data_IF_951775365083
#
_entry.id   IF_951775365083
#
_cell.length_a   1.000
_cell.length_b   1.000
_cell.length_c   1.000
_cell.angle_alpha   90.00
_cell.angle_beta   90.00
_cell.angle_gamma   90.00
#
_symmetry.space_group_name_H-M   'P 1'
#
loop_
_entity.id
_entity.type
_entity.pdbx_description
1 polymer ?
#
# COMPACT_ATOMS: atom_id res chain seq x y z
N UNK A 1 10.75 8.11 4.06
CA UNK A 1 10.93 6.83 4.62
C UNK A 1 12.28 6.41 4.78
N UNK A 2 13.43 6.45 5.84
CA UNK A 2 14.74 5.95 5.10
C UNK A 2 14.70 4.68 4.93
N UNK A 3 15.28 4.14 3.80
CA UNK A 3 15.86 2.27 4.32
C UNK A 3 16.88 2.04 4.08
N UNK A 4 17.50 1.98 5.38
CA UNK A 4 18.94 1.85 5.45
C UNK A 4 19.34 0.18 5.62
N UNK A 5 20.69 -0.24 5.12
CA UNK A 5 21.42 -1.51 5.26
C UNK A 5 20.59 -2.41 4.38
N UNK A 6 19.84 -2.08 3.58
CA UNK A 6 19.35 -3.00 3.09
C UNK A 6 20.20 -3.87 2.15
N UNK A 7 19.98 -5.61 1.90
CA UNK A 7 20.87 -6.84 1.53
C UNK A 7 20.20 -7.49 0.48
N UNK A 8 20.94 -7.31 -0.79
CA UNK A 8 20.71 -7.65 -2.16
C UNK A 8 20.44 -8.74 -2.17
N UNK A 9 19.15 -9.65 -3.06
CA UNK A 9 19.34 -10.98 -3.07
C UNK A 9 18.77 -11.62 -4.51
N UNK A 10 18.50 -12.53 -5.03
CA UNK A 10 18.10 -13.21 -5.91
C UNK A 10 16.54 -14.03 -5.66
N UNK A 11 15.04 -13.67 -5.81
CA UNK A 11 14.57 -14.56 -5.35
C UNK A 11 14.24 -16.04 -5.89
N UNK A 12 14.33 -16.83 -4.64
CA UNK A 12 13.98 -18.73 -6.11
C UNK A 12 12.87 -18.54 -5.87
N UNK A 13 12.27 -18.76 -4.90
CA UNK A 13 10.47 -18.79 -4.76
C UNK A 13 9.85 -18.01 -3.96
N UNK A 14 8.85 -17.61 -3.54
CA UNK A 14 7.69 -17.52 -2.49
C UNK A 14 6.65 -18.42 -2.34
N UNK A 15 6.29 -18.86 -1.25
CA UNK A 15 5.81 -19.45 -0.92
C UNK A 15 5.16 -19.71 0.44
N UNK A 16 4.03 -20.61 0.91
CA UNK A 16 3.34 -20.14 1.83
C UNK A 16 2.54 -18.75 2.14
N UNK A 17 2.70 -17.50 1.43
CA UNK A 17 2.24 -16.25 0.96
C UNK A 17 3.15 -16.02 1.98
N UNK A 18 3.58 -16.23 3.26
CA UNK A 18 4.86 -15.37 4.51
C UNK A 18 6.04 -16.02 4.22
N UNK A 19 6.73 -16.74 3.73
CA UNK A 19 7.55 -17.14 3.13
C UNK A 19 8.41 -16.96 1.68
N UNK A 20 9.92 -16.80 1.20
CA UNK A 20 10.37 -16.51 0.22
C UNK A 20 12.12 -17.30 0.83
N UNK A 21 12.32 -18.19 -0.36
CA UNK A 21 13.94 -18.80 -0.55
C UNK A 21 14.48 -17.47 -0.61
N UNK A 22 15.29 -17.11 -0.83
CA UNK A 22 16.33 -15.97 -1.65
C UNK A 22 18.41 -16.00 -1.36
N UNK A 23 18.63 -16.42 -2.75
CA UNK A 23 19.95 -16.37 -2.89
C UNK A 23 20.10 -15.11 -2.44
N UNK A 24 21.70 -14.82 -1.50
CA UNK A 24 22.16 -13.79 -1.65
C UNK A 24 23.34 -13.49 -2.84
N UNK A 25 24.55 -12.31 -2.47
CA UNK A 25 25.65 -12.32 -3.32
C UNK A 25 26.70 -13.31 -3.08
N UNK A 26 26.79 -13.90 -1.73
CA UNK A 26 27.39 -15.10 -1.31
C UNK A 26 27.83 -15.96 -1.67
N UNK A 27 26.44 -16.61 -2.20
CA UNK A 27 25.55 -17.80 -3.19
C UNK A 27 25.05 -18.52 -1.89
N UNK A 28 24.82 -17.73 -0.56
CA UNK A 28 23.78 -18.75 0.71
C UNK A 28 22.55 -18.53 0.19
N UNK A 29 21.53 -19.50 0.28
CA UNK A 29 20.07 -19.54 0.89
C UNK A 29 19.69 -19.58 1.62
N UNK A 30 18.97 -18.34 1.50
CA UNK A 30 18.25 -17.90 3.30
C UNK A 30 16.93 -17.85 2.59
N UNK A 31 15.83 -18.20 3.48
CA UNK A 31 14.59 -18.12 3.93
C UNK A 31 14.30 -16.91 4.78
N UNK A 32 13.28 -15.94 4.27
CA UNK A 32 13.12 -14.87 4.68
C UNK A 32 11.57 -14.87 4.76
N UNK A 33 11.47 -13.59 5.57
CA UNK A 33 9.68 -13.12 5.64
C UNK A 33 9.21 -12.84 5.03
N UNK A 34 8.27 -12.82 4.06
CA UNK A 34 7.55 -11.96 3.42
C UNK A 34 6.39 -11.35 4.15
N UNK A 35 6.50 -10.15 4.12
CA UNK A 35 5.49 -9.00 4.92
C UNK A 35 4.07 -9.05 3.86
N UNK A 36 4.13 -9.20 3.03
CA UNK A 36 2.45 -9.17 2.01
C UNK A 36 1.71 -10.91 2.01
N UNK A 37 0.71 -10.64 2.17
CA UNK A 37 -0.11 -11.97 2.20
C UNK A 37 -1.39 -11.39 0.85
N UNK A 38 -1.38 -10.83 0.13
CA UNK A 38 -1.85 -10.61 -0.99
C UNK A 38 -0.86 -11.26 -2.19
N UNK A 39 -1.68 -11.55 -3.28
CA UNK A 39 -0.97 -12.32 -4.48
C UNK A 39 0.68 -12.14 -4.83
N UNK A 40 0.49 -11.00 -4.63
CA UNK A 40 1.97 -10.06 -5.37
C UNK A 40 2.15 -10.32 -6.81
N UNK A 41 1.23 -10.14 -7.54
CA UNK A 41 0.87 -10.82 -8.77
C UNK A 41 1.62 -9.28 -9.43
N UNK A 42 2.80 -10.19 -10.00
CA UNK A 42 3.88 -9.55 -10.95
C UNK A 42 4.89 -8.37 -9.88
N UNK A 43 4.81 -9.31 -9.09
CA UNK A 43 5.67 -9.09 -8.06
C UNK A 43 6.67 -10.18 -7.05
N UNK A 44 6.51 -11.51 -7.61
CA UNK A 44 7.22 -12.51 -6.67
C UNK A 44 7.80 -13.49 -8.31
N UNK A 45 8.39 -12.97 -9.26
CA UNK A 45 8.85 -13.74 -10.19
C UNK A 45 10.15 -14.75 -9.88
N UNK A 46 10.23 -15.94 -9.66
CA UNK A 46 11.85 -16.07 -9.69
C UNK A 46 12.85 -15.70 -10.71
N UNK A 47 14.08 -15.51 -10.08
CA UNK A 47 15.11 -14.56 -10.71
C UNK A 47 14.87 -12.87 -10.11
N UNK A 48 14.09 -12.60 -9.61
CA UNK A 48 13.68 -11.15 -9.59
C UNK A 48 14.85 -10.85 -8.47
N UNK A 49 15.35 -9.94 -8.82
CA UNK A 49 16.58 -8.75 -7.15
C UNK A 49 15.17 -8.61 -6.17
N UNK A 50 16.05 -8.67 -5.23
CA UNK A 50 15.05 -8.51 -4.37
C UNK A 50 15.68 -7.90 -3.33
N UNK A 51 15.53 -7.07 -2.61
CA UNK A 51 16.03 -6.14 -0.86
C UNK A 51 15.33 -6.83 0.04
N UNK A 52 16.00 -7.25 1.33
CA UNK A 52 16.13 -7.61 2.58
C UNK A 52 16.39 -6.43 3.44
N UNK A 53 15.95 -6.82 4.71
CA UNK A 53 16.37 -6.12 6.05
C UNK A 53 16.23 -6.74 7.26
N UNK A 54 17.21 -6.97 7.65
CA UNK A 54 17.04 -7.30 9.02
C UNK A 54 16.69 -6.77 10.52
N UNK A 55 15.68 -7.19 10.49
CA UNK A 55 15.05 -6.86 11.77
C UNK A 55 15.68 -6.79 12.81
N UNK A 56 16.88 -7.08 12.86
CA UNK A 56 17.71 -6.58 14.10
C UNK A 56 16.77 -7.07 15.57
N UNK A 57 16.03 -8.41 15.62
CA UNK A 57 15.67 -8.71 16.89
C UNK A 57 15.69 -10.53 16.41
N UNK A 58 16.56 -10.96 17.73
CA UNK A 58 17.15 -12.18 18.17
C UNK A 58 16.04 -13.13 18.14
N UNK A 59 14.69 -12.26 18.53
CA UNK A 59 13.91 -13.49 18.64
C UNK A 59 12.78 -13.85 17.61
N UNK A 60 13.44 -13.75 16.55
CA UNK A 60 12.44 -13.95 15.36
C UNK A 60 13.13 -15.06 14.59
N UNK A 61 12.15 -15.85 14.38
CA UNK A 61 12.63 -16.95 13.17
C UNK A 61 12.82 -16.86 12.13
N UNK A 62 12.78 -16.02 11.56
CA UNK A 62 13.08 -15.40 10.06
C UNK A 62 13.72 -13.68 10.41
N UNK A 63 14.86 -13.74 10.98
CA UNK A 63 15.57 -12.28 10.81
C UNK A 63 15.58 -11.60 9.94
N UNK A 64 15.63 -11.81 8.25
CA UNK A 64 15.45 -10.77 7.57
C UNK A 64 14.11 -10.85 6.91
N UNK A 65 13.62 -9.62 6.48
CA UNK A 65 12.19 -9.14 5.90
C UNK A 65 12.45 -8.76 4.41
N UNK A 66 11.37 -9.72 3.68
CA UNK A 66 11.34 -8.29 2.60
C UNK A 66 10.68 -7.54 1.93
N UNK A 67 11.83 -6.23 1.46
CA UNK A 67 11.21 -4.95 1.34
C UNK A 67 11.04 -4.79 0.19
N UNK A 68 11.96 -4.76 -0.85
CA UNK A 68 11.60 -4.37 -2.11
C UNK A 68 12.29 -5.74 -3.39
N UNK A 69 11.02 -5.33 -4.33
CA UNK A 69 11.52 -6.16 -5.70
C UNK A 69 11.61 -5.37 -7.15
N UNK A 70 12.64 -5.84 -7.66
CA UNK A 70 12.59 -5.06 -9.21
C UNK A 70 11.58 -5.72 -10.00
N UNK A 71 10.72 -5.38 -10.19
CA UNK A 71 9.65 -5.32 -11.50
C UNK A 71 9.89 -5.46 -12.61
N UNK A 72 9.60 -6.48 -13.79
CA UNK A 72 10.19 -5.91 -14.82
C UNK A 72 10.89 -5.72 -15.00
N UNK A 73 12.41 -5.86 -14.44
CA UNK A 73 13.76 -5.69 -14.48
C UNK A 73 14.06 -4.17 -14.93
N UNK A 74 13.02 -3.41 -14.70
CA UNK A 74 12.91 -1.43 -14.90
C UNK A 74 12.60 -1.02 -13.50
N UNK A 75 11.60 -1.30 -12.77
CA UNK A 75 11.30 -0.69 -11.69
C UNK A 75 11.32 -1.16 -10.74
N UNK A 76 11.04 -0.09 -9.12
CA UNK A 76 11.38 -1.02 -7.98
C UNK A 76 9.61 -0.68 -7.37
N UNK A 77 9.58 -2.05 -6.62
CA UNK A 77 7.96 -1.91 -5.29
C UNK A 77 8.56 -2.10 -4.11
N UNK A 78 7.84 -1.43 -3.17
CA UNK A 78 7.64 -2.28 -1.88
C UNK A 78 6.79 -3.11 -1.64
N UNK A 79 7.03 -3.93 -1.32
CA UNK A 79 6.23 -4.82 -1.01
C UNK A 79 5.50 -4.92 -0.07
N UNK A 80 6.33 -4.71 0.80
CA UNK A 80 5.72 -4.24 2.52
C UNK A 80 4.62 -3.63 2.89
N UNK A 81 3.54 -4.34 2.62
CA UNK A 81 2.27 -3.35 2.88
C UNK A 81 2.06 -3.05 4.34
N UNK A 82 2.86 -3.40 5.35
CA UNK A 82 2.93 -2.62 6.29
C UNK A 82 3.44 -1.69 6.78
N UNK A 83 4.42 -0.88 5.56
CA UNK A 83 4.72 0.59 5.28
C UNK A 83 3.84 1.29 4.65
N UNK A 84 2.59 0.91 4.80
CA UNK A 84 1.49 2.08 3.89
C UNK A 84 1.08 3.05 4.46
N UNK A 85 0.55 2.66 5.96
CA UNK A 85 0.19 3.60 6.98
C UNK A 85 1.16 4.41 7.22
N UNK A 86 2.18 4.18 7.81
CA UNK A 86 3.28 5.22 8.23
C UNK A 86 3.80 5.96 7.03
N UNK A 87 3.67 5.65 5.83
CA UNK A 87 3.95 6.46 4.50
C UNK A 87 3.43 7.55 4.31
N UNK A 88 1.77 7.16 4.47
CA UNK A 88 1.47 7.72 4.15
C UNK A 88 1.05 8.88 5.57
N UNK A 89 1.29 8.47 6.58
CA UNK A 89 1.35 9.47 7.76
C UNK A 89 2.54 10.35 7.76
N UNK A 90 3.45 10.04 7.48
CA UNK A 90 4.69 10.90 7.22
C UNK A 90 4.48 11.67 6.22
N UNK A 91 3.95 11.11 4.97
CA UNK A 91 3.88 12.18 4.04
C UNK A 91 2.73 13.69 4.02
N UNK A 92 1.65 13.05 5.12
CA UNK A 92 0.59 14.24 5.49
C UNK A 92 1.35 15.13 6.58
N UNK A 93 2.46 14.84 7.66
CA UNK A 93 2.99 15.60 8.19
C UNK A 93 3.97 16.44 7.54
N UNK A 94 4.55 16.08 6.97
CA UNK A 94 5.59 16.56 5.89
C UNK A 94 4.91 17.19 4.69
N UNK A 95 2.88 17.86 4.76
CA UNK A 95 2.36 18.69 3.86
C UNK A 95 2.62 18.38 2.66
N UNK A 96 2.76 17.01 1.88
CA UNK A 96 3.11 16.08 0.96
C UNK A 96 1.97 16.25 0.41
N UNK A 97 1.17 15.92 0.93
CA UNK A 97 -0.47 15.49 0.73
C UNK A 97 -1.51 16.24 0.54
N UNK A 98 -1.59 17.77 -0.32
CA UNK A 98 -2.30 19.02 -0.41
C UNK A 98 -3.66 18.94 0.03
N UNK A 99 -4.53 18.06 -0.19
CA UNK A 99 -6.18 17.97 0.50
C UNK A 99 -5.74 17.12 2.09
N UNK A 100 -4.70 16.92 2.29
CA UNK A 100 -4.53 16.22 3.83
C UNK A 100 -3.85 17.50 4.53
N UNK A 101 -3.37 18.60 4.11
CA UNK A 101 -2.67 19.24 5.08
C UNK A 101 -3.04 20.45 5.86
N UNK A 102 -2.86 20.99 6.70
CA UNK A 102 -3.31 21.53 7.76
C UNK A 102 -3.86 21.41 9.19
N UNK A 103 -3.99 19.66 9.11
CA UNK A 103 -4.44 19.28 10.49
C UNK A 103 -3.11 19.39 11.50
N UNK A 104 -3.83 19.30 12.73
CA UNK A 104 -2.57 19.39 13.94
C UNK A 104 -2.67 17.66 14.91
N UNK A 105 -3.24 16.97 14.54
CA UNK A 105 -3.42 15.87 15.16
C UNK A 105 -3.99 14.72 14.11
N UNK A 106 -2.90 13.50 14.34
CA UNK A 106 -3.42 12.20 13.60
C UNK A 106 -3.43 11.09 14.54
N UNK A 107 -4.51 10.50 14.56
CA UNK A 107 -4.78 9.23 15.23
C UNK A 107 -4.62 7.87 14.21
N UNK A 108 -4.38 6.80 14.68
CA UNK A 108 -4.54 5.24 13.92
C UNK A 108 -5.44 4.50 14.26
N UNK A 109 -5.93 3.41 13.19
CA UNK A 109 -6.73 2.65 14.18
C UNK A 109 -7.70 2.50 14.98
N UNK A 110 -8.45 3.77 14.37
CA UNK A 110 -9.19 4.41 15.49
C UNK A 110 -10.57 3.05 14.52
N UNK A 111 -11.51 2.53 16.03
CA UNK A 111 -12.50 2.05 15.70
C UNK A 111 -13.59 2.98 15.04
N UNK A 112 -14.44 1.60 13.85
CA UNK A 112 -15.83 3.13 12.92
C UNK A 112 -16.57 1.80 12.43
N UNK A 113 -17.64 2.58 11.90
CA UNK A 113 -18.69 1.74 11.41
C UNK A 113 -19.35 0.92 11.82
N UNK A 114 -20.62 -0.15 11.66
CA UNK A 114 -21.34 -0.98 12.55
C UNK A 114 -20.73 -2.42 12.36
N UNK A 115 -19.65 -2.44 11.16
CA UNK A 115 -19.12 -3.91 11.25
C UNK A 115 -17.91 -4.17 12.05
N UNK A 116 -17.62 -3.50 13.23
CA UNK A 116 -16.16 -3.20 13.77
C UNK A 116 -15.34 -3.21 12.98
N UNK A 117 -15.10 -2.47 12.53
CA UNK A 117 -13.80 -1.87 11.41
C UNK A 117 -13.25 -0.80 12.07
N UNK A 118 -11.86 -0.43 11.65
CA UNK A 118 -10.90 0.45 12.36
C UNK A 118 -10.09 1.28 10.90
N UNK A 119 -10.46 2.34 11.07
CA UNK A 119 -9.62 3.51 9.91
C UNK A 119 -8.42 3.04 10.25
N UNK A 120 -7.60 3.60 9.16
CA UNK A 120 -6.52 3.44 9.20
C UNK A 120 -5.91 4.56 9.43
N UNK A 121 -6.36 6.09 9.36
CA UNK A 121 -5.82 7.40 10.38
C UNK A 121 -7.36 7.86 10.46
N UNK A 122 -7.34 8.98 11.49
CA UNK A 122 -8.16 9.81 11.58
C UNK A 122 -7.65 11.58 11.64
N UNK A 123 -7.85 12.51 10.94
CA UNK A 123 -6.83 13.59 11.12
C UNK A 123 -8.12 14.57 11.40
N UNK A 124 -7.58 15.19 12.60
CA UNK A 124 -8.61 16.52 13.44
C UNK A 124 -7.33 17.63 13.95
N UNK A 125 -8.60 18.24 14.52
CA UNK A 125 -8.25 19.77 14.98
C UNK A 125 -7.34 21.07 13.79
N UNK A 126 -8.13 20.38 12.54
CA UNK A 126 -7.64 21.47 11.37
C UNK A 126 -8.66 22.64 11.00
N UNK A 127 -8.74 23.48 10.01
CA UNK A 127 -9.75 24.77 10.07
C UNK A 127 -10.98 23.69 9.08
N UNK A 128 -10.91 22.57 8.96
CA UNK A 128 -11.70 21.96 7.75
C UNK A 128 -12.04 20.56 8.71
N UNK A 129 -13.24 20.26 8.71
CA UNK A 129 -13.62 18.78 9.01
C UNK A 129 -12.79 18.04 9.46
N UNK A 130 -12.70 16.59 10.23
CA UNK A 130 -11.85 15.45 10.55
C UNK A 130 -12.24 15.29 9.02
N UNK A 131 -10.91 14.40 9.13
CA UNK A 131 -10.73 13.41 7.67
C UNK A 131 -10.66 11.70 8.24
N UNK A 132 -11.10 10.95 7.24
CA UNK A 132 -11.58 9.70 7.99
C UNK A 132 -10.73 9.12 7.39
N UNK A 133 -9.66 8.34 6.86
CA UNK A 133 -8.34 7.97 5.93
C UNK A 133 -8.59 6.50 5.84
N UNK A 134 -8.86 5.48 4.68
CA UNK A 134 -8.41 3.83 4.66
C UNK A 134 -7.47 4.31 3.44
N UNK A 135 -6.90 3.38 3.81
CA UNK A 135 -5.12 3.17 3.14
C UNK A 135 -5.34 1.73 2.17
N UNK A 136 -5.23 1.97 1.03
CA UNK A 136 -5.32 0.59 -0.01
C UNK A 136 -3.76 0.80 -0.66
N UNK A 137 -2.99 -0.62 -0.66
CA UNK A 137 -1.41 -0.35 -0.95
C UNK A 137 -1.82 -1.05 -2.08
N UNK A 138 -1.27 -0.68 -3.05
CA UNK A 138 -1.32 -0.95 -5.04
C UNK A 138 0.09 -1.12 -5.56
N UNK A 139 0.56 -2.22 -5.87
CA UNK A 139 1.12 -3.12 -6.32
C UNK A 139 1.23 -4.07 -7.87
N UNK A 140 0.07 -4.11 -7.92
CA UNK A 140 -0.04 -4.49 -9.40
C UNK A 140 -0.30 -3.90 -10.63
N UNK A 141 1.52 -3.33 -10.71
CA UNK A 141 1.51 -3.00 -12.38
C UNK A 141 0.68 -3.80 -13.54
N UNK A 142 0.36 -3.16 -14.37
CA UNK A 142 -0.64 -3.75 -16.02
C UNK A 142 0.34 -2.91 -17.01
N UNK A 143 -0.13 -3.10 -18.14
CA UNK A 143 0.54 -2.63 -19.07
C UNK A 143 0.25 -1.15 -19.29
N UNK A 144 0.92 0.22 -20.23
CA UNK A 144 1.10 0.87 -19.82
C UNK A 144 0.57 1.87 -18.63
N UNK A 145 1.39 1.56 -17.76
CA UNK A 145 2.00 2.33 -16.75
C UNK A 145 0.84 2.11 -15.46
N UNK A 146 -0.60 1.41 -15.55
CA UNK A 146 -1.68 1.03 -15.08
C UNK A 146 -1.90 0.80 -13.55
N UNK A 147 -1.73 1.05 -12.64
CA UNK A 147 -1.65 0.34 -11.25
C UNK A 147 -3.56 -0.06 -10.92
N UNK A 148 -3.76 -1.39 -10.78
CA UNK A 148 -4.82 -1.87 -10.20
C UNK A 148 -4.79 -2.32 -8.88
N UNK A 149 -6.66 -1.94 -8.31
CA UNK A 149 -6.31 -2.74 -7.08
C UNK A 149 -7.74 -3.17 -6.92
N UNK A 150 -7.80 -4.54 -6.64
CA UNK A 150 -7.11 -5.37 -5.72
C UNK A 150 -6.53 -6.35 -6.76
N UNK A 151 -5.54 -7.26 -5.93
CA UNK A 151 -4.98 -8.00 -7.03
C UNK A 151 -4.82 -9.24 -7.01
N UNK A 152 -6.31 -9.53 -5.70
CA UNK A 152 -7.14 -10.78 -5.55
C UNK A 152 -9.09 -9.97 -5.49
N UNK A 153 -10.02 -11.02 -5.23
CA UNK A 153 -10.85 -10.80 -4.79
C UNK A 153 -11.08 -10.59 -3.11
N UNK A 154 -12.08 -8.94 -2.60
CA UNK A 154 -10.88 -8.30 -1.39
C UNK A 154 -12.78 -8.20 -1.30
N UNK A 155 -13.11 -9.42 0.00
CA UNK A 155 -14.52 -9.30 0.47
C UNK A 155 -14.41 -8.26 1.87
N UNK A 156 -13.22 -7.98 2.25
CA UNK A 156 -12.75 -7.08 3.50
C UNK A 156 -12.43 -5.59 2.61
N UNK A 157 -12.25 -5.16 1.54
CA UNK A 157 -12.12 -4.37 1.03
C UNK A 157 -13.37 -3.56 0.31
N UNK A 158 -14.41 -4.27 0.04
CA UNK A 158 -15.50 -4.25 -0.31
C UNK A 158 -16.21 -3.83 0.93
N UNK A 159 -16.26 -4.35 2.29
CA UNK A 159 -16.65 -4.00 3.14
C UNK A 159 -15.97 -2.85 3.51
N UNK A 160 -14.70 -2.02 3.92
CA UNK A 160 -14.34 -1.05 3.95
C UNK A 160 -14.96 -0.10 3.26
N UNK A 161 -15.29 -0.01 1.64
CA UNK A 161 -15.80 0.56 0.85
C UNK A 161 -17.21 0.80 1.34
N UNK A 162 -17.90 0.24 1.84
CA UNK A 162 -19.56 0.57 2.34
C UNK A 162 -19.18 1.23 3.57
N UNK A 163 -18.70 1.13 4.91
CA UNK A 163 -18.35 2.17 6.11
C UNK A 163 -17.88 3.29 5.70
N UNK A 164 -17.23 3.60 4.40
CA UNK A 164 -16.63 4.88 4.29
C UNK A 164 -17.97 5.23 3.29
N UNK A 165 -18.97 4.64 2.55
CA UNK A 165 -20.09 5.13 1.98
C UNK A 165 -20.64 5.70 3.61
N UNK A 166 -20.98 4.98 4.29
CA UNK A 166 -21.92 5.36 5.21
C UNK A 166 -21.08 6.63 6.30
N UNK A 167 -20.06 6.77 6.84
CA UNK A 167 -19.33 8.45 6.87
C UNK A 167 -19.88 9.50 6.33
N UNK A 168 -19.52 8.72 4.84
CA UNK A 168 -19.88 10.41 3.84
C UNK A 168 -21.16 10.74 3.94
N UNK A 169 -22.23 9.46 4.15
CA UNK A 169 -23.81 10.15 4.03
C UNK A 169 -24.24 10.58 5.44
N UNK A 170 -23.20 10.55 6.54
CA UNK A 170 -23.14 11.59 7.39
C UNK A 170 -22.92 12.82 7.84
N UNK A 171 -22.16 12.95 7.14
CA UNK A 171 -21.41 14.49 6.87
C UNK A 171 -20.37 14.44 7.24
N UNK A 172 -19.56 13.28 7.60
CA UNK A 172 -18.11 13.00 7.57
C UNK A 172 -17.30 12.88 6.77
N UNK A 173 -16.32 13.74 6.27
CA UNK A 173 -15.20 13.48 5.60
C UNK A 173 -14.27 12.30 5.32
N UNK A 174 -15.04 11.22 4.32
CA UNK A 174 -14.25 10.22 4.66
C UNK A 174 -13.59 10.07 2.90
N UNK A 175 -12.11 9.63 3.45
CA UNK A 175 -11.10 9.33 2.02
C UNK A 175 -10.90 7.96 1.85
N UNK A 176 -10.65 7.54 0.49
CA UNK A 176 -9.91 6.08 0.35
C UNK A 176 -8.87 6.73 -0.55
N UNK A 177 -7.58 6.59 0.01
CA UNK A 177 -6.49 6.56 -0.01
C UNK A 177 -5.18 5.52 -0.92
N UNK A 178 -5.16 5.76 -2.06
CA UNK A 178 -4.85 4.40 -2.78
C UNK A 178 -2.83 4.98 -2.86
N UNK A 179 -1.71 4.28 -1.93
CA UNK A 179 -0.44 4.23 -1.79
C UNK A 179 0.27 3.74 -2.57
N UNK A 180 0.80 4.22 -3.10
CA UNK A 180 1.18 2.99 -4.58
C UNK A 180 3.14 3.51 -4.90
N UNK A 181 3.86 2.51 -3.71
CA UNK A 181 5.12 1.97 -3.96
C UNK A 181 5.52 1.59 -4.76
N UNK A 182 5.39 1.98 -6.17
CA UNK A 182 5.69 1.09 -7.35
C UNK A 182 6.11 2.21 -8.14
N UNK A 183 7.38 2.11 -8.33
CA UNK A 183 7.90 3.11 -9.64
C UNK A 183 7.59 3.14 -11.19
N UNK A 184 6.70 1.86 -11.46
CA UNK A 184 6.11 1.98 -12.59
C UNK A 184 4.66 2.00 -12.98
N UNK A 185 4.02 2.73 -11.99
CA UNK A 185 2.96 2.80 -11.98
C UNK A 185 2.76 4.54 -11.97
N UNK A 186 1.74 4.81 -13.02
CA UNK A 186 1.48 6.32 -13.16
C UNK A 186 0.21 6.61 -13.10
N UNK A 187 -0.79 6.18 -12.96
CA UNK A 187 -2.16 6.07 -13.00
C UNK A 187 -3.00 5.01 -11.99
N UNK A 188 -4.13 4.76 -11.96
CA UNK A 188 -4.78 3.75 -10.85
C UNK A 188 -6.09 3.30 -11.38
N UNK A 189 -6.37 2.33 -11.27
CA UNK A 189 -8.10 2.06 -11.58
C UNK A 189 -8.36 0.72 -10.58
N UNK A 190 -9.61 0.55 -10.74
CA UNK A 190 -10.07 -1.33 -10.31
C UNK A 190 -9.97 -1.46 -11.33
N UNK A 191 -9.25 -2.88 -10.33
CA UNK A 191 -9.33 -4.29 -11.09
C UNK A 191 -10.82 -4.75 -11.35
N UNK A 192 -11.82 -4.36 -12.07
CA UNK A 192 -12.76 -4.73 -12.56
C UNK A 192 -12.94 -6.17 -12.57
N UNK A 193 -11.61 -6.66 -13.28
CA UNK A 193 -11.69 -8.54 -14.12
C UNK A 193 -11.32 -8.97 -12.84
N UNK A 194 -10.96 -8.67 -11.85
CA UNK A 194 -10.45 -9.38 -10.95
C UNK A 194 -11.46 -9.05 -9.92
N UNK A 195 -11.88 -8.21 -9.21
CA UNK A 195 -13.22 -7.75 -8.40
C UNK A 195 -13.98 -6.96 -8.88
N UNK A 196 -15.39 -7.18 -9.56
CA UNK A 196 -15.83 -6.52 -10.17
C UNK A 196 -17.15 -5.71 -9.14
N UNK A 197 -17.26 -6.93 -8.22
CA UNK A 197 -17.79 -6.15 -7.05
C UNK A 197 -17.34 -5.02 -6.22
N UNK A 198 -15.49 -4.80 -6.23
CA UNK A 198 -14.82 -4.07 -5.31
C UNK A 198 -15.44 -2.41 -6.47
N UNK A 199 -14.89 -2.50 -7.84
CA UNK A 199 -14.94 -1.54 -8.76
C UNK A 199 -16.49 -0.83 -8.76
N UNK A 200 -17.37 -1.77 -8.73
CA UNK A 200 -18.92 -1.35 -8.77
C UNK A 200 -18.86 -0.44 -7.42
N UNK A 201 -18.29 -1.12 -6.07
CA UNK A 201 -18.61 -0.58 -4.95
C UNK A 201 -17.53 1.00 -5.05
N UNK A 202 -16.68 1.15 -6.00
CA UNK A 202 -15.61 2.22 -5.73
C UNK A 202 -16.43 3.35 -6.24
N UNK A 203 -17.04 2.96 -7.41
CA UNK A 203 -17.97 3.78 -8.38
C UNK A 203 -19.12 4.71 -7.33
N UNK A 204 -19.94 3.72 -6.68
CA UNK A 204 -20.58 3.79 -5.95
C UNK A 204 -20.51 4.74 -4.43
N UNK A 205 -18.99 4.60 -4.04
CA UNK A 205 -18.27 5.07 -3.26
C UNK A 205 -17.99 6.45 -3.31
N UNK A 206 -17.37 6.80 -4.33
CA UNK A 206 -17.23 8.44 -5.28
C UNK A 206 -18.70 9.00 -5.22
N UNK A 207 -19.71 8.33 -6.08
CA UNK A 207 -20.64 8.99 -5.86
C UNK A 207 -21.21 9.34 -4.94
N UNK A 208 -21.46 8.43 -4.15
CA UNK A 208 -21.57 8.61 -2.28
C UNK A 208 -20.91 9.92 -1.62
N UNK A 209 -19.83 10.44 -2.34
CA UNK A 209 -19.51 11.47 -1.54
C UNK A 209 -17.90 11.10 -0.95
N UNK A 210 -17.10 9.83 -0.79
CA UNK A 210 -16.30 9.39 -0.57
C UNK A 210 -15.10 10.38 -1.48
N UNK A 211 -13.94 10.77 -0.80
CA UNK A 211 -12.63 11.44 -1.39
C UNK A 211 -11.70 10.18 -2.07
N UNK A 212 -11.27 9.99 -3.48
CA UNK A 212 -10.63 9.22 -3.70
C UNK A 212 -9.29 9.78 -4.23
N UNK A 213 -8.48 9.56 -3.67
CA UNK A 213 -7.01 9.92 -3.46
C UNK A 213 -5.95 8.85 -4.19
N UNK A 214 -4.77 9.03 -4.80
CA UNK A 214 -3.95 8.29 -5.08
C UNK A 214 -2.43 9.20 -5.38
N UNK A 215 -1.45 8.62 -4.70
CA UNK A 215 -0.11 8.79 -4.30
C UNK A 215 0.95 7.64 -4.23
N UNK A 216 1.38 7.88 -5.44
CA UNK A 216 2.85 7.43 -5.96
C UNK A 216 4.09 7.90 -5.14
N UNK A 217 4.64 6.74 -4.99
CA UNK A 217 6.14 6.62 -4.08
C UNK A 217 6.82 6.38 -5.21
N UNK A 218 8.88 6.72 -5.28
CA UNK A 218 9.56 6.38 -6.00
C UNK A 218 10.68 5.48 -5.19
N UNK A 219 9.93 3.98 -5.10
CA UNK A 219 11.21 3.22 -4.19
C UNK A 219 12.50 3.58 -4.60
N UNK A 220 13.33 3.32 -3.82
CA UNK A 220 14.82 3.37 -4.23
C UNK A 220 15.55 2.41 -3.18
N UNK A 221 16.57 1.56 -3.26
CA UNK A 221 17.17 1.28 -2.02
C UNK A 221 17.55 1.97 -0.70
N UNK A 222 17.36 3.10 -0.82
CA UNK A 222 17.76 4.36 0.28
C UNK A 222 16.60 4.57 0.66
N UNK A 223 15.23 5.19 0.48
CA UNK A 223 13.91 5.36 0.54
C UNK A 223 12.80 4.94 0.04
N UNK A 224 11.83 5.36 0.79
CA UNK A 224 10.90 5.21 0.03
C UNK A 224 9.99 6.70 0.97
N UNK A 225 9.21 7.68 -0.18
CA UNK A 225 8.74 8.66 -0.33
C UNK A 225 7.86 8.92 -1.10
N UNK A 226 6.71 8.93 -0.91
CA UNK A 226 5.31 9.33 -0.97
C UNK A 226 5.08 11.01 -1.32
N UNK A 227 4.95 11.30 -2.89
CA UNK A 227 4.84 12.60 -2.98
C UNK A 227 4.27 12.86 -4.25
N UNK A 228 3.86 12.17 -5.13
CA UNK A 228 3.26 12.28 -6.50
C UNK A 228 1.66 12.09 -6.49
N UNK A 229 1.14 12.93 -6.55
CA UNK A 229 -0.33 12.85 -7.31
C UNK A 229 -0.22 11.99 -8.45
N UNK A 230 -0.90 11.11 -8.18
CA UNK A 230 -1.46 10.22 -9.50
C UNK A 230 -3.29 10.22 -9.69
N UNK A 231 -3.27 10.10 -11.05
CA UNK A 231 -4.76 9.97 -11.61
C UNK A 231 -5.76 8.72 -10.94
N UNK A 232 -6.87 8.74 -10.40
CA UNK A 232 -7.56 7.85 -10.45
C UNK A 232 -8.61 7.69 -11.93
N UNK A 233 -8.72 6.71 -12.37
CA UNK A 233 -9.80 6.11 -13.83
C UNK A 233 -10.64 5.00 -13.21
N UNK A 234 -11.88 5.08 -13.22
CA UNK A 234 -12.71 4.61 -12.35
C UNK A 234 -13.84 4.48 -13.69
#
# INVERSE_FOLDING_TARGET
>A
MQLTDLIEGRLLRRYKRFLADVELSDGRCVTVHCPNTGSMRNCAEPGSRVWLLDSGNPKRKYPLGWELVEVEGRHLASINTGRANALVREAIEQGRIEELAGYRSIRQEVPYGEERSRIDLVLSEGAVADAWIEVKNVTLLEADGWGSFPDAVTLRGQKHLRELMLLARQGVRAVLLFCVPHGGIERVRPADAIDPAYGRLLREARDGGVELLAYGAMPTPDELVLSRRLEIVL
#
